data_IF_875468662332
#
_entry.id   IF_875468662332
#
_cell.length_a   1.000
_cell.length_b   1.000
_cell.length_c   1.000
_cell.angle_alpha   90.00
_cell.angle_beta   90.00
_cell.angle_gamma   90.00
#
_symmetry.space_group_name_H-M   'P 1'
#
loop_
_entity.id
_entity.type
_entity.pdbx_description
1 polymer ?
#
# COMPACT_ATOMS: atom_id res chain seq x y z
N UNK A 1 5.87 12.55 7.13
CA UNK A 1 5.03 11.95 8.04
C UNK A 1 3.93 11.40 7.39
N UNK A 2 3.49 10.04 7.38
CA UNK A 2 2.83 9.57 6.84
C UNK A 2 1.12 9.11 7.60
N UNK A 3 0.17 10.10 7.20
CA UNK A 3 -0.88 10.14 8.16
C UNK A 3 -1.68 8.79 8.31
N UNK A 4 -1.39 8.12 9.85
CA UNK A 4 -2.10 7.33 9.94
C UNK A 4 -3.72 7.79 10.61
N UNK A 5 -4.79 7.42 9.78
CA UNK A 5 -6.04 8.13 9.69
C UNK A 5 -6.88 7.08 11.01
N UNK A 6 -7.39 7.81 12.11
CA UNK A 6 -8.15 6.95 13.14
C UNK A 6 -10.17 6.70 12.92
N UNK A 7 -10.47 5.78 11.76
CA UNK A 7 -11.95 6.18 11.24
C UNK A 7 -12.69 5.97 12.29
N UNK A 8 -12.30 5.37 13.32
CA UNK A 8 -13.92 4.72 14.15
C UNK A 8 -14.29 5.76 14.77
N UNK A 9 -13.92 6.94 15.19
CA UNK A 9 -14.30 7.68 15.99
C UNK A 9 -15.45 8.78 16.13
N UNK A 10 -14.97 8.57 13.98
CA UNK A 10 -15.60 10.30 13.63
C UNK A 10 -17.40 9.82 12.86
N UNK A 11 -18.01 10.85 13.18
CA UNK A 11 -19.76 10.60 12.99
C UNK A 11 -20.23 11.11 11.89
N UNK A 12 -18.79 11.48 10.93
CA UNK A 12 -18.57 12.14 9.93
C UNK A 12 -16.99 12.07 9.00
N UNK A 13 -17.53 11.77 7.93
CA UNK A 13 -15.76 11.57 7.19
C UNK A 13 -15.78 12.37 5.79
N UNK A 14 -14.74 13.36 6.06
CA UNK A 14 -15.09 14.56 4.99
C UNK A 14 -13.10 14.21 3.95
N UNK A 15 -13.17 14.37 2.51
CA UNK A 15 -11.77 14.05 1.93
C UNK A 15 -11.87 15.30 1.44
N UNK A 16 -10.77 15.87 1.56
CA UNK A 16 -10.30 16.69 0.56
C UNK A 16 -9.23 16.66 -0.49
N UNK A 17 -9.79 16.99 -2.02
CA UNK A 17 -8.81 16.13 -2.72
C UNK A 17 -8.67 17.28 -3.95
N UNK A 18 -7.82 17.00 -4.69
CA UNK A 18 -8.16 18.40 -5.97
C UNK A 18 -8.53 17.36 -7.26
N UNK A 19 -8.59 18.13 -8.29
CA UNK A 19 -9.45 17.39 -9.31
C UNK A 19 -8.74 16.18 -10.01
N UNK A 20 -7.26 16.27 -9.83
CA UNK A 20 -6.52 15.02 -11.20
C UNK A 20 -6.50 13.84 -9.50
N UNK A 21 -6.73 14.01 -8.62
CA UNK A 21 -7.18 12.54 -8.01
C UNK A 21 -8.49 12.09 -7.84
N UNK A 22 -9.55 12.80 -8.46
CA UNK A 22 -10.77 11.81 -8.68
C UNK A 22 -10.57 11.16 -9.33
N UNK A 23 -11.22 9.95 -9.98
CA UNK A 23 -10.87 8.91 -10.92
C UNK A 23 -12.45 8.39 -10.40
N UNK A 24 -12.31 7.72 -11.81
CA UNK A 24 -14.08 6.72 -12.45
C UNK A 24 -13.62 5.56 -11.70
N UNK A 25 -12.47 4.49 -11.70
CA UNK A 25 -12.13 3.53 -11.42
C UNK A 25 -11.11 3.72 -9.96
N UNK A 26 -11.13 2.50 -9.15
CA UNK A 26 -9.85 2.48 -8.15
C UNK A 26 -8.54 2.51 -9.00
N UNK A 27 -7.52 2.30 -8.62
CA UNK A 27 -6.28 1.97 -9.62
C UNK A 27 -4.53 2.60 -8.90
N UNK A 28 -3.95 2.24 -9.32
CA UNK A 28 -2.69 2.61 -8.76
C UNK A 28 -2.42 1.60 -7.55
N UNK A 29 -1.91 1.83 -6.28
CA UNK A 29 -1.02 0.77 -5.41
C UNK A 29 -2.18 0.53 -4.42
N UNK A 30 -2.12 0.13 -3.30
CA UNK A 30 -2.51 -0.35 -1.66
C UNK A 30 -1.55 -0.46 -1.21
N UNK A 31 -1.15 0.52 -0.42
CA UNK A 31 -0.19 0.35 0.93
C UNK A 31 -0.68 -0.71 2.01
N UNK A 32 -0.17 -1.80 2.28
CA UNK A 32 -0.60 -2.67 3.09
C UNK A 32 0.75 -2.98 4.15
N UNK A 33 0.02 -2.67 5.52
CA UNK A 33 1.34 -2.98 6.91
C UNK A 33 1.21 -4.46 6.83
N UNK A 34 2.82 -4.93 6.89
CA UNK A 34 3.20 -5.66 7.09
C UNK A 34 3.89 -6.21 8.72
N UNK A 35 3.75 -7.22 9.41
CA UNK A 35 4.78 -6.89 10.41
C UNK A 35 5.84 -6.96 10.03
N UNK A 36 6.85 -6.56 11.09
CA UNK A 36 8.07 -6.42 9.93
C UNK A 36 9.39 -7.42 10.27
N UNK A 37 8.71 -8.47 10.91
CA UNK A 37 9.48 -9.99 11.39
C UNK A 37 9.06 -10.29 9.89
N UNK A 38 9.69 -11.06 9.52
CA UNK A 38 10.07 -11.98 8.25
C UNK A 38 9.00 -11.20 6.87
N UNK A 39 9.01 -9.80 6.96
CA UNK A 39 8.15 -8.91 5.92
C UNK A 39 8.93 -9.25 4.31
N UNK A 40 10.00 -9.87 4.17
CA UNK A 40 10.32 -10.54 3.01
C UNK A 40 9.39 -11.07 2.37
N UNK A 41 9.68 -12.34 3.39
CA UNK A 41 8.70 -13.57 2.90
C UNK A 41 7.01 -13.23 2.17
N UNK A 42 6.55 -12.00 3.55
CA UNK A 42 5.16 -11.75 3.48
C UNK A 42 4.79 -11.22 2.14
N UNK A 43 5.83 -10.26 1.76
CA UNK A 43 5.63 -9.88 0.82
C UNK A 43 5.88 -10.84 -0.71
N UNK A 44 6.18 -11.34 -0.67
CA UNK A 44 6.93 -12.47 -2.06
C UNK A 44 5.09 -13.44 -1.65
N UNK A 45 4.83 -13.84 -0.41
CA UNK A 45 3.37 -14.45 -0.96
C UNK A 45 2.36 -13.59 -1.19
N UNK A 46 2.32 -12.16 -0.73
CA UNK A 46 1.50 -11.34 -1.31
C UNK A 46 1.27 -11.25 -2.84
N UNK A 47 3.10 -11.53 -3.44
CA UNK A 47 3.03 -11.45 -5.27
C UNK A 47 2.66 -12.52 -5.49
N UNK A 48 3.16 -13.61 -4.86
CA UNK A 48 2.73 -14.79 -5.69
C UNK A 48 0.87 -14.95 -5.23
N UNK A 49 0.15 -14.07 -4.65
CA UNK A 49 -1.32 -14.15 -4.76
C UNK A 49 -1.48 -13.20 -5.98
N UNK A 50 -1.32 -12.46 -6.32
CA UNK A 50 -1.62 -11.20 -7.24
C UNK A 50 -0.46 -11.62 -8.44
N UNK A 51 -0.03 -13.07 -8.55
CA UNK A 51 0.79 -13.06 -9.91
C UNK A 51 0.20 -12.86 -11.03
N UNK A 52 0.84 -11.69 -11.82
CA UNK A 52 0.14 -11.48 -12.98
C UNK A 52 -1.15 -9.66 -12.81
N UNK A 53 -1.40 -10.28 -11.71
CA UNK A 53 -2.20 -8.73 -11.72
C UNK A 53 -1.93 -7.60 -11.07
N UNK A 54 -0.96 -7.78 -9.93
CA UNK A 54 -0.01 -6.70 -9.45
C UNK A 54 2.09 -7.06 -9.27
N UNK A 55 2.18 -5.56 -9.32
CA UNK A 55 3.95 -5.66 -8.78
C UNK A 55 3.79 -5.68 -7.00
N UNK A 56 4.42 -5.98 -6.56
CA UNK A 56 4.48 -5.87 -4.95
C UNK A 56 5.82 -5.02 -4.97
N UNK A 57 5.86 -3.77 -4.52
CA UNK A 57 6.83 -2.96 -4.40
C UNK A 57 7.03 -2.58 -2.59
N UNK A 58 8.08 -2.60 -2.26
CA UNK A 58 8.78 -2.50 -0.29
C UNK A 58 8.67 -0.56 -0.60
N UNK A 59 8.43 -0.18 -0.07
CA UNK A 59 8.01 1.27 0.49
C UNK A 59 9.45 1.48 0.83
N UNK A 60 9.98 2.30 0.07
CA UNK A 60 11.46 3.67 0.55
C UNK A 60 10.75 4.24 1.78
N UNK A 61 11.84 4.66 2.73
CA UNK A 61 11.63 5.83 3.75
C UNK A 61 12.30 7.30 3.07
N UNK A 62 13.36 6.84 2.53
CA UNK A 62 14.26 8.12 1.63
C UNK A 62 14.85 7.48 0.25
N UNK A 63 15.87 8.26 -0.06
CA UNK A 63 16.27 7.75 -1.71
C UNK A 63 15.38 6.85 -2.84
N UNK A 64 16.24 6.17 -3.40
CA UNK A 64 15.30 6.03 -4.90
C UNK A 64 14.68 4.90 -4.30
N UNK A 65 13.30 4.80 -4.88
CA UNK A 65 12.92 3.58 -4.53
C UNK A 65 12.87 2.36 -5.76
N UNK A 66 13.09 1.02 -5.77
CA UNK A 66 13.43 0.12 -6.19
C UNK A 66 12.09 -0.97 -5.91
N UNK A 67 12.07 -2.49 -5.84
CA UNK A 67 10.82 -3.07 -5.76
C UNK A 67 11.09 -3.90 -4.49
N UNK A 68 12.38 -3.69 -3.82
CA UNK A 68 13.28 -4.18 -2.73
C UNK A 68 13.17 -3.05 -1.64
N UNK A 69 12.27 -1.96 -1.86
CA UNK A 69 12.53 -0.55 -1.21
C UNK A 69 13.87 0.08 -0.84
N UNK A 70 14.73 -0.57 -1.70
CA UNK A 70 15.96 0.37 -1.53
C UNK A 70 16.55 -0.02 -0.26
N UNK A 71 17.79 0.76 0.17
CA UNK A 71 18.78 0.12 1.35
C UNK A 71 17.63 0.92 2.92
N UNK A 72 16.45 1.69 2.78
CA UNK A 72 16.09 2.36 3.85
C UNK A 72 14.25 1.97 3.61
N UNK A 73 14.23 1.06 3.81
CA UNK A 73 12.35 0.18 3.36
C UNK A 73 11.80 0.96 4.76
N UNK A 74 10.72 1.36 4.20
CA UNK A 74 9.85 2.32 5.94
C UNK A 74 9.08 1.28 6.37
N UNK A 75 9.45 1.53 7.76
CA UNK A 75 8.87 1.15 8.98
C UNK A 75 8.30 2.68 9.56
N UNK A 76 7.04 2.10 10.00
CA UNK A 76 5.89 2.66 10.62
C UNK A 76 6.17 2.95 12.14
N UNK A 77 5.57 4.07 12.79
CA UNK A 77 5.90 4.37 14.39
C UNK A 77 5.46 3.11 15.69
N UNK A 78 4.42 2.51 14.66
CA UNK A 78 4.30 0.91 15.02
C UNK A 78 4.75 -0.29 15.13
N UNK A 79 6.01 0.00 13.93
CA UNK A 79 7.11 -1.04 13.52
C UNK A 79 6.40 -2.13 12.71
N UNK A 80 5.43 -1.53 12.01
CA UNK A 80 5.22 -1.94 10.46
C UNK A 80 5.66 -1.93 9.31
N UNK A 81 6.47 -2.58 8.44
CA UNK A 81 7.00 -2.67 7.21
C UNK A 81 5.83 -2.07 6.40
N UNK A 82 5.69 -1.20 5.42
CA UNK A 82 4.65 -0.85 4.29
C UNK A 82 5.30 -1.61 2.49
N UNK A 83 3.82 -2.12 2.19
CA UNK A 83 4.45 -3.10 0.69
C UNK A 83 2.97 -2.16 0.19
N UNK A 84 4.06 -1.65 -1.08
CA UNK A 84 2.41 -0.95 -1.76
C UNK A 84 2.59 -1.80 -2.96
N UNK A 85 1.04 -2.56 -3.34
CA UNK A 85 0.08 -4.08 -4.22
C UNK A 85 0.33 -2.71 -5.42
N UNK A 86 0.87 -3.11 -6.14
CA UNK A 86 0.58 -1.75 -7.37
C UNK A 86 0.00 -2.86 -8.62
N UNK A 87 -1.09 -2.36 -8.86
CA UNK A 87 -2.44 -2.89 -9.48
C UNK A 87 -2.17 -2.57 -11.11
N UNK A 88 -2.21 -3.63 -11.96
CA UNK A 88 -1.61 -2.93 -13.90
C UNK A 88 -3.39 -2.74 -14.23
N UNK A 89 -3.98 -3.15 -14.16
CA UNK A 89 -5.26 -2.85 -14.37
C UNK A 89 -6.49 -2.47 -13.02
N UNK A 90 -7.08 -1.89 -13.41
CA UNK A 90 -8.71 -1.18 -12.45
C UNK A 90 -9.00 -2.21 -11.25
N UNK A 91 -8.89 -1.55 -10.12
CA UNK A 91 -9.21 -2.68 -9.13
C UNK A 91 -11.41 -3.00 -9.23
N UNK A 92 -11.53 -3.62 -9.74
CA UNK A 92 -12.96 -4.02 -9.49
C UNK A 92 -13.87 -4.00 -8.46
N UNK A 93 -13.17 -4.52 -7.95
CA UNK A 93 -13.91 -4.92 -6.34
C UNK A 93 -12.97 -4.90 -4.90
N UNK A 94 -13.32 -4.08 -4.65
CA UNK A 94 -12.58 -4.42 -2.93
C UNK A 94 -12.81 -5.58 -1.91
N UNK A 95 -13.93 -5.99 -2.32
CA UNK A 95 -14.12 -7.11 -1.87
C UNK A 95 -13.41 -8.41 -2.21
N UNK A 96 -13.20 -8.25 -3.41
CA UNK A 96 -12.27 -9.30 -4.16
C UNK A 96 -10.81 -9.17 -3.19
N UNK A 97 -10.30 -8.65 -2.74
CA UNK A 97 -9.21 -8.26 -1.74
C UNK A 97 -9.26 -8.53 -0.38
N UNK A 98 -10.21 -9.46 0.12
CA UNK A 98 -10.32 -9.83 1.24
C UNK A 98 -10.69 -11.15 1.71
#
# INVERSE_FOLDING_TARGET
>A
MSPSFKRSAAKKLVFMITGNKYMGSLEGSIPVLVPALNWMETAEEIEDLFLGDAEVWRRSSIGQADPMGGDFPLITREGHNVLDVIFTSPIQSLDALL
#
